data_IF_247217049312
#
_entry.id   IF_247217049312
#
_cell.length_a   1.000
_cell.length_b   1.000
_cell.length_c   1.000
_cell.angle_alpha   90.00
_cell.angle_beta   90.00
_cell.angle_gamma   90.00
#
_symmetry.space_group_name_H-M   'P 1'
#
loop_
_entity.id
_entity.type
_entity.pdbx_description
1 polymer ?
#
# COMPACT_ATOMS: atom_id res chain seq x y z
N UNK A 1 2.82 24.88 9.94
CA UNK A 1 3.26 25.17 8.16
C UNK A 1 3.99 23.73 8.15
N UNK A 2 3.60 23.36 7.39
CA UNK A 2 4.27 21.64 6.84
C UNK A 2 5.49 22.04 5.88
N UNK A 3 6.43 21.63 6.62
CA UNK A 3 8.18 21.67 5.55
C UNK A 3 7.51 20.52 4.64
N UNK A 4 7.77 20.30 3.43
CA UNK A 4 7.84 19.22 2.02
C UNK A 4 9.03 18.30 3.08
N UNK A 5 8.37 17.27 2.96
CA UNK A 5 9.82 15.74 3.30
C UNK A 5 10.79 16.64 2.69
N UNK A 6 12.22 16.57 3.04
CA UNK A 6 13.53 16.69 2.34
C UNK A 6 13.96 15.70 1.54
N UNK A 7 14.01 15.81 0.70
CA UNK A 7 14.00 14.63 -0.60
C UNK A 7 14.29 13.18 0.21
N UNK A 8 15.38 13.18 1.15
CA UNK A 8 15.79 12.44 1.62
C UNK A 8 15.39 11.10 2.27
N UNK A 9 13.91 12.17 3.22
CA UNK A 9 13.27 11.51 3.95
C UNK A 9 12.43 11.06 2.92
N UNK A 10 11.81 11.58 1.87
CA UNK A 10 11.02 11.42 0.46
C UNK A 10 10.80 9.37 0.01
N UNK A 11 12.60 9.84 -0.18
CA UNK A 11 13.53 8.62 -0.58
C UNK A 11 13.12 7.32 0.39
N UNK A 12 12.83 7.54 1.81
CA UNK A 12 13.38 6.88 2.91
C UNK A 12 12.25 6.20 2.89
N UNK A 13 11.03 6.56 3.27
CA UNK A 13 9.71 6.17 2.78
C UNK A 13 8.87 5.42 1.26
N UNK A 14 9.84 5.88 0.32
CA UNK A 14 9.42 5.32 -0.93
C UNK A 14 10.26 4.12 -1.07
N UNK A 15 11.37 3.56 -0.21
CA UNK A 15 11.82 2.46 -0.40
C UNK A 15 11.39 1.48 0.78
N UNK A 16 10.34 1.83 1.95
CA UNK A 16 9.65 1.04 2.65
C UNK A 16 8.46 0.75 2.19
N UNK A 17 7.52 1.68 1.75
CA UNK A 17 7.25 1.15 0.82
C UNK A 17 7.35 0.01 -0.19
N UNK A 18 8.14 0.02 -0.95
CA UNK A 18 8.95 -0.84 -2.08
C UNK A 18 8.86 -2.14 -1.17
N UNK A 19 9.39 -2.18 -0.23
CA UNK A 19 9.39 -3.49 0.66
C UNK A 19 8.02 -4.05 1.30
N UNK A 20 7.45 -3.41 1.39
CA UNK A 20 5.88 -3.28 1.82
C UNK A 20 5.04 -4.64 0.55
N UNK A 21 5.21 -3.56 -0.41
CA UNK A 21 4.27 -4.30 -1.75
C UNK A 21 5.21 -5.26 -2.17
N UNK A 22 6.74 -5.42 -2.30
CA UNK A 22 7.04 -7.09 -1.93
C UNK A 22 6.66 -7.82 -0.85
N UNK A 23 6.65 -7.92 0.19
CA UNK A 23 6.23 -8.63 1.04
C UNK A 23 4.58 -9.26 0.97
N UNK A 24 3.82 -8.04 0.44
CA UNK A 24 2.67 -8.12 -0.22
C UNK A 24 2.32 -8.93 -1.33
N UNK A 25 3.18 -8.94 -2.53
CA UNK A 25 3.64 -9.28 -3.72
C UNK A 25 3.63 -10.86 -3.28
N UNK A 26 4.58 -11.72 -2.55
CA UNK A 26 4.95 -12.60 -2.06
C UNK A 26 3.11 -13.60 -1.33
N UNK A 27 2.68 -12.90 -0.84
CA UNK A 27 1.27 -13.48 -0.03
C UNK A 27 0.23 -13.08 -0.99
N UNK A 28 0.25 -13.20 -2.51
CA UNK A 28 -1.07 -13.28 -3.72
C UNK A 28 -2.11 -14.59 -3.64
N UNK A 29 -1.69 -15.13 -3.08
CA UNK A 29 -2.15 -17.08 -3.13
C UNK A 29 -2.82 -16.54 -1.50
N UNK A 30 -2.53 -16.05 -0.70
CA UNK A 30 -3.42 -15.63 0.23
C UNK A 30 -4.44 -15.01 0.18
N UNK A 31 -5.68 -15.39 1.08
CA UNK A 31 -7.08 -14.97 1.49
C UNK A 31 -6.76 -13.04 1.72
N UNK A 32 -7.03 -12.07 1.55
CA UNK A 32 -7.00 -10.80 1.34
C UNK A 32 -7.37 -10.52 2.89
N UNK A 33 -7.83 -11.05 3.47
CA UNK A 33 -8.40 -11.41 4.90
C UNK A 33 -7.73 -12.32 5.78
N UNK A 34 -6.69 -12.95 5.33
CA UNK A 34 -5.61 -13.49 6.16
C UNK A 34 -4.86 -13.19 7.23
N UNK A 35 -4.36 -13.16 8.08
CA UNK A 35 -3.51 -13.19 9.50
C UNK A 35 -2.21 -11.91 8.51
N UNK A 36 -1.83 -12.93 7.72
CA UNK A 36 -0.25 -12.61 6.99
C UNK A 36 -0.74 -11.33 6.27
N UNK A 37 -1.46 -11.86 5.36
CA UNK A 37 -2.01 -10.11 4.29
C UNK A 37 -2.60 -8.68 5.68
N UNK A 38 -3.18 -8.94 6.58
CA UNK A 38 -3.98 -8.05 7.19
C UNK A 38 -2.62 -7.53 8.30
N UNK A 39 -1.72 -7.82 8.23
CA UNK A 39 -0.33 -7.80 8.86
C UNK A 39 0.48 -6.76 8.43
N UNK A 40 0.95 -7.27 7.14
CA UNK A 40 1.30 -6.29 6.00
C UNK A 40 0.90 -4.79 5.80
N UNK A 41 -0.36 -5.07 5.62
CA UNK A 41 -1.74 -3.85 5.13
C UNK A 41 -1.53 -2.94 7.06
N UNK A 42 -1.40 -3.52 7.77
CA UNK A 42 -1.34 -2.64 8.50
C UNK A 42 -0.12 -2.00 8.63
N UNK A 43 1.26 -2.81 8.53
CA UNK A 43 2.22 -1.86 8.21
C UNK A 43 2.37 -1.10 7.12
N UNK A 44 1.56 -1.11 6.49
CA UNK A 44 1.34 -0.23 5.25
C UNK A 44 0.73 1.13 5.87
N UNK A 45 -0.67 0.76 6.21
CA UNK A 45 -1.42 2.01 6.86
C UNK A 45 -0.31 2.62 7.79
N UNK A 46 0.34 2.26 9.02
CA UNK A 46 1.28 3.28 9.86
C UNK A 46 2.18 3.77 9.32
N UNK A 47 2.91 3.64 7.65
CA UNK A 47 4.04 3.77 6.97
C UNK A 47 3.38 5.03 6.59
N UNK A 48 2.38 4.66 5.79
CA UNK A 48 1.49 6.46 5.28
C UNK A 48 1.53 6.79 6.57
N UNK A 49 0.66 6.48 7.23
CA UNK A 49 0.07 7.67 8.57
C UNK A 49 1.56 8.53 8.78
N UNK A 50 2.73 7.87 9.07
CA UNK A 50 4.09 8.82 9.72
C UNK A 50 4.47 9.53 8.69
N UNK A 51 4.42 9.13 7.42
CA UNK A 51 4.80 9.76 6.06
C UNK A 51 3.86 11.42 5.99
N UNK A 52 2.35 11.04 5.79
CA UNK A 52 1.34 12.37 5.35
C UNK A 52 1.20 12.71 6.79
N UNK A 53 1.72 12.24 7.79
CA UNK A 53 1.30 12.92 9.26
C UNK A 53 0.09 13.18 9.78
N UNK A 54 -1.27 12.54 8.89
CA UNK A 54 -2.37 12.73 9.20
C UNK A 54 -3.01 11.64 11.10
N UNK A 55 -4.12 12.17 10.70
CA UNK A 55 -4.65 11.63 12.10
C UNK A 55 -4.91 9.72 12.38
N UNK A 56 -5.70 10.11 11.10
CA UNK A 56 -6.15 8.59 10.61
C UNK A 56 -5.85 8.36 8.72
N UNK A 57 -5.73 7.11 8.53
CA UNK A 57 -5.07 6.94 7.60
C UNK A 57 -5.69 6.17 6.47
N UNK A 58 -7.05 5.90 7.19
CA UNK A 58 -8.04 4.92 6.31
C UNK A 58 -8.27 6.03 4.83
N UNK A 59 -8.43 6.83 4.74
CA UNK A 59 -8.77 7.85 3.81
C UNK A 59 -7.91 7.43 2.75
N UNK A 60 -6.82 7.62 2.92
CA UNK A 60 -5.28 7.43 2.18
C UNK A 60 -5.02 6.22 1.38
N UNK A 61 -4.88 5.06 2.36
CA UNK A 61 -5.57 3.90 2.42
C UNK A 61 -6.26 3.79 1.22
N UNK A 62 -7.68 3.52 1.27
CA UNK A 62 -8.55 3.52 0.18
C UNK A 62 -8.37 4.26 -1.24
N UNK A 63 -7.91 5.49 -0.82
CA UNK A 63 -7.51 6.24 -2.06
C UNK A 63 -6.12 5.37 -2.85
N UNK A 64 -5.54 5.07 -2.12
CA UNK A 64 -4.13 4.09 -2.86
C UNK A 64 -4.98 2.93 -3.03
N UNK A 65 -5.83 2.53 -2.59
CA UNK A 65 -6.76 0.68 -3.24
C UNK A 65 -7.44 1.16 -3.81
N UNK A 66 -7.68 2.91 -4.62
CA UNK A 66 -8.37 3.13 -5.88
C UNK A 66 -7.47 3.09 -6.96
N UNK A 67 -6.05 3.97 -6.95
CA UNK A 67 -5.41 4.28 -7.40
C UNK A 67 -4.87 3.09 -8.33
N UNK A 68 -4.72 1.54 -7.75
CA UNK A 68 -4.28 0.65 -8.06
C UNK A 68 -4.90 -0.42 -8.77
N UNK A 69 -6.39 0.34 -9.25
CA UNK A 69 -7.44 -0.18 -10.14
C UNK A 69 -7.08 0.88 -11.25
N UNK A 70 -6.34 1.70 -10.93
CA UNK A 70 -6.37 2.72 -13.33
C UNK A 70 -5.97 1.83 -13.52
N UNK A 71 -5.96 2.31 -14.97
CA UNK A 71 -5.35 1.51 -15.99
C UNK A 71 -3.27 0.79 -15.65
N UNK A 72 -3.16 2.59 -16.08
CA UNK A 72 -1.85 3.04 -15.66
C UNK A 72 -1.19 2.25 -14.53
N UNK A 73 -1.50 2.01 -13.61
CA UNK A 73 -0.66 1.93 -12.42
C UNK A 73 -1.07 0.42 -12.16
N UNK A 74 -1.87 -0.66 -12.63
CA UNK A 74 -2.01 -1.47 -12.73
C UNK A 74 -1.22 -2.42 -13.47
N UNK A 75 -0.96 -1.99 -15.09
CA UNK A 75 -0.22 -2.17 -15.60
C UNK A 75 1.47 -2.32 -15.09
N UNK A 76 1.68 -1.18 -14.41
CA UNK A 76 3.07 -0.85 -13.98
C UNK A 76 3.12 -1.89 -12.69
N UNK A 77 2.28 -1.67 -11.72
CA UNK A 77 2.71 -3.04 -10.66
C UNK A 77 2.80 -4.52 -11.11
N UNK A 78 1.54 -4.84 -11.96
CA UNK A 78 1.61 -5.97 -12.39
C UNK A 78 2.84 -6.12 -13.29
N UNK A 79 3.40 -5.64 -13.84
CA UNK A 79 4.87 -5.81 -14.18
C UNK A 79 5.58 -5.92 -13.00
N UNK A 80 5.80 -5.04 -11.81
CA UNK A 80 6.97 -4.79 -11.19
C UNK A 80 6.59 -5.95 -10.04
N UNK A 81 5.55 -6.37 -10.46
CA UNK A 81 4.75 -7.46 -8.59
C UNK A 81 4.66 -9.11 -9.21
N UNK A 82 4.08 -8.68 -10.30
CA UNK A 82 4.01 -10.09 -11.11
C UNK A 82 2.14 -10.03 -11.28
N UNK A 83 1.72 -10.87 -12.39
CA UNK A 83 0.09 -10.16 -13.07
C UNK A 83 -0.83 -10.62 -11.56
N UNK A 84 -1.75 -9.85 -11.67
CA UNK A 84 -2.95 -9.71 -10.58
C UNK A 84 -2.46 -9.00 -9.33
N UNK A 85 -1.46 -8.49 -8.92
CA UNK A 85 -0.57 -7.99 -7.72
C UNK A 85 -1.68 -6.52 -7.66
N UNK A 86 -1.74 -5.74 -8.38
CA UNK A 86 -2.49 -4.77 -8.21
C UNK A 86 -3.78 -4.80 -7.76
N UNK A 87 -4.79 -5.57 -8.16
CA UNK A 87 -5.73 -5.75 -7.94
C UNK A 87 -6.04 -6.92 -6.65
N UNK A 88 -5.23 -7.81 -6.43
CA UNK A 88 -5.37 -8.34 -4.92
C UNK A 88 -4.71 -7.13 -4.09
N UNK A 89 -3.90 -5.99 -4.21
CA UNK A 89 -4.13 -5.28 -3.17
C UNK A 89 -4.72 -4.31 -2.84
N UNK A 90 -5.40 -4.04 -4.07
CA UNK A 90 -6.67 -3.43 -3.82
C UNK A 90 -7.85 -3.52 -3.22
N UNK A 91 -8.00 -4.93 -3.23
CA UNK A 91 -8.97 -5.53 -2.57
C UNK A 91 -8.30 -5.69 -1.15
N UNK A 92 -7.06 -6.41 -0.69
CA UNK A 92 -6.61 -6.46 0.48
C UNK A 92 -6.58 -5.02 1.46
N UNK A 93 -6.52 -3.76 1.11
CA UNK A 93 -6.61 -2.42 1.80
C UNK A 93 -8.05 -2.10 1.97
N UNK A 94 -8.39 -2.63 1.07
CA UNK A 94 -10.37 -1.96 1.22
C UNK A 94 -11.16 -3.23 1.94
N UNK A 95 -10.50 -4.36 1.83
CA UNK A 95 -10.87 -5.53 3.21
C UNK A 95 -10.29 -5.44 4.70
N UNK A 96 -8.72 -4.68 4.65
CA UNK A 96 -8.73 -4.27 6.08
C UNK A 96 -9.26 -2.88 6.42
N UNK A 97 -9.89 -2.26 6.01
CA UNK A 97 -10.74 -0.61 6.45
C UNK A 97 -11.51 -1.19 6.18
N UNK A 98 -12.57 -1.87 5.79
CA UNK A 98 -14.24 -2.24 5.50
C UNK A 98 -14.21 -2.58 6.98
N UNK A 99 -13.62 -3.54 7.53
CA UNK A 99 -13.83 -3.90 8.81
C UNK A 99 -13.89 -2.94 10.35
#
# INVERSE_FOLDING_TARGET
MNNPPNKEVGKAFGNRIEVIEKKLSEQKEYPVDSFEVKKIIGEYGFVMKQFSQVKHEAGMMLSIATNYRDERAKTLLDEKYGEGFSEFAARAIKAFYKD
#
